data_IF_351679935079
#
_entry.id   IF_351679935079
#
_cell.length_a   1.000
_cell.length_b   1.000
_cell.length_c   1.000
_cell.angle_alpha   90.00
_cell.angle_beta   90.00
_cell.angle_gamma   90.00
#
_symmetry.space_group_name_H-M   'P 1'
#
loop_
_entity.id
_entity.type
_entity.pdbx_description
1 polymer ?
#
# COMPACT_ATOMS: atom_id res chain seq x y z
N UNK A 1 -34.49 28.04 23.89
CA UNK A 1 -33.75 28.64 23.17
C UNK A 1 -32.60 28.23 23.26
N UNK A 2 -31.99 28.61 24.60
CA UNK A 2 -30.85 28.07 24.82
C UNK A 2 -30.22 27.06 24.95
N UNK A 3 -30.88 25.63 25.19
CA UNK A 3 -30.52 24.95 24.85
C UNK A 3 -30.17 24.00 23.12
N UNK A 4 -30.54 24.69 22.24
CA UNK A 4 -30.55 24.50 21.28
C UNK A 4 -28.90 25.14 20.58
N UNK A 5 -29.08 26.58 21.16
CA UNK A 5 -27.52 27.02 20.84
C UNK A 5 -26.42 26.48 21.72
N UNK A 6 -26.57 25.75 22.29
CA UNK A 6 -25.32 25.09 23.06
C UNK A 6 -24.85 23.71 22.41
N UNK A 7 -26.31 23.20 21.67
CA UNK A 7 -26.21 21.59 20.88
C UNK A 7 -25.30 22.64 19.54
N UNK A 8 -25.76 23.47 19.31
CA UNK A 8 -25.27 23.99 18.22
C UNK A 8 -23.31 24.28 17.88
N UNK A 9 -23.17 24.88 19.12
CA UNK A 9 -21.80 25.20 19.36
C UNK A 9 -21.18 24.19 19.57
N UNK A 10 -21.63 22.98 20.57
CA UNK A 10 -20.91 21.65 20.71
C UNK A 10 -20.74 20.89 19.57
N UNK A 11 -21.74 20.83 18.19
CA UNK A 11 -21.97 20.38 17.36
C UNK A 11 -20.78 21.02 16.33
N UNK A 12 -20.02 22.14 16.21
CA UNK A 12 -19.09 23.18 15.63
C UNK A 12 -17.76 22.74 16.30
N UNK A 13 -17.42 23.30 17.25
CA UNK A 13 -15.98 22.50 18.03
C UNK A 13 -16.10 20.98 17.78
N UNK A 14 -17.01 20.30 18.12
CA UNK A 14 -16.41 18.93 17.44
C UNK A 14 -15.82 18.67 15.74
N UNK A 15 -16.55 19.49 15.17
CA UNK A 15 -16.53 19.51 13.61
C UNK A 15 -15.38 20.03 13.20
N UNK A 16 -14.74 21.29 13.87
CA UNK A 16 -13.54 21.85 13.93
C UNK A 16 -12.33 21.43 14.60
N UNK A 17 -12.62 20.54 15.78
CA UNK A 17 -11.76 19.00 16.35
C UNK A 17 -11.47 18.18 15.42
N UNK A 18 -12.37 17.18 14.45
CA UNK A 18 -12.43 16.14 13.42
C UNK A 18 -11.47 16.84 12.82
N UNK A 19 -11.61 18.37 11.94
CA UNK A 19 -11.04 18.97 10.59
C UNK A 19 -9.41 19.16 11.30
N UNK A 20 -8.91 19.76 12.34
CA UNK A 20 -8.07 19.88 12.71
C UNK A 20 -7.25 18.43 13.40
N UNK A 21 -7.95 17.48 13.49
CA UNK A 21 -7.19 15.69 13.60
C UNK A 21 -6.50 15.35 12.02
N UNK A 22 -7.96 15.78 10.97
CA UNK A 22 -7.72 15.14 9.90
C UNK A 22 -6.23 15.70 8.75
N UNK A 23 -6.42 17.35 9.02
CA UNK A 23 -4.64 17.93 8.67
C UNK A 23 -3.64 17.85 9.22
N UNK A 24 -4.01 17.07 10.52
CA UNK A 24 -2.62 17.34 11.51
C UNK A 24 -1.98 15.37 11.43
N UNK A 25 -3.36 14.17 10.53
CA UNK A 25 -2.36 12.81 10.93
C UNK A 25 -1.41 12.14 10.52
N UNK A 26 -1.08 11.56 10.23
CA UNK A 26 -0.14 10.20 9.20
C UNK A 26 -0.97 10.27 7.90
N UNK A 27 -0.14 10.41 6.89
CA UNK A 27 -0.82 9.88 5.47
C UNK A 27 0.39 9.11 4.65
N UNK A 28 0.20 7.85 4.68
CA UNK A 28 0.95 6.80 4.14
C UNK A 28 0.82 6.71 2.52
N UNK A 29 1.60 6.90 1.81
CA UNK A 29 1.19 6.89 -0.08
C UNK A 29 2.74 6.14 0.30
N UNK A 30 2.23 6.20 -1.37
CA UNK A 30 3.35 4.60 -2.06
C UNK A 30 4.13 5.31 -2.98
N UNK A 31 5.79 5.67 -3.13
CA UNK A 31 6.49 6.47 -3.52
C UNK A 31 6.94 5.72 -4.81
N UNK A 32 7.27 4.47 -4.65
CA UNK A 32 7.87 3.40 -5.96
C UNK A 32 8.44 2.04 -5.46
N UNK A 33 8.32 1.05 -6.32
CA UNK A 33 8.72 -0.08 -6.17
C UNK A 33 10.03 -0.24 -6.47
N UNK A 34 10.91 -0.66 -5.85
CA UNK A 34 12.71 -0.51 -5.87
C UNK A 34 12.85 -2.48 -6.25
N UNK A 35 14.66 -2.41 -6.03
CA UNK A 35 14.90 -3.77 -6.47
C UNK A 35 14.26 -5.01 -6.38
N UNK A 36 13.76 -5.05 -7.52
CA UNK A 36 12.91 -6.19 -8.06
C UNK A 36 13.80 -7.24 -8.74
N UNK A 37 13.86 -8.70 -8.35
CA UNK A 37 13.93 -9.53 -8.88
C UNK A 37 13.61 -10.49 -9.36
N UNK A 38 12.92 -10.49 -10.70
CA UNK A 38 11.96 -11.56 -11.21
C UNK A 38 13.41 -12.57 -12.02
N UNK A 39 13.20 -13.96 -11.45
CA UNK A 39 13.95 -14.91 -12.06
C UNK A 39 13.59 -16.13 -12.21
N UNK A 40 13.29 -17.51 -12.75
CA UNK A 40 12.73 -18.46 -13.43
C UNK A 40 12.92 -19.39 -12.00
N UNK A 41 12.04 -20.23 -11.58
CA UNK A 41 12.00 -20.60 -10.47
C UNK A 41 12.75 -20.41 -9.03
N UNK A 42 12.92 -19.08 -9.23
CA UNK A 42 12.87 -18.30 -7.70
C UNK A 42 11.37 -17.61 -7.45
N UNK A 43 11.62 -17.30 -6.18
CA UNK A 43 10.60 -16.59 -5.83
C UNK A 43 11.00 -14.67 -6.44
N UNK A 44 9.41 -13.75 -7.16
CA UNK A 44 9.65 -12.49 -7.13
C UNK A 44 10.02 -11.70 -5.67
N UNK A 45 11.07 -11.23 -5.90
CA UNK A 45 11.83 -10.42 -4.75
C UNK A 45 11.48 -9.11 -5.11
N UNK A 46 11.22 -8.15 -4.72
CA UNK A 46 10.80 -6.69 -4.55
C UNK A 46 10.58 -5.57 -2.99
N UNK A 47 11.35 -4.74 -3.34
CA UNK A 47 10.65 -3.96 -1.91
C UNK A 47 10.20 -2.23 -2.60
N UNK A 48 8.86 -2.16 -1.94
CA UNK A 48 7.83 -0.74 -2.00
C UNK A 48 8.61 -0.17 -1.01
N UNK A 49 8.90 1.41 -1.41
CA UNK A 49 9.05 2.48 -0.93
C UNK A 49 7.45 3.24 -0.24
N UNK A 50 7.59 3.45 1.05
CA UNK A 50 6.21 3.84 1.51
C UNK A 50 6.58 5.17 1.85
N UNK A 51 6.46 6.02 1.84
CA UNK A 51 6.12 7.65 2.36
C UNK A 51 5.16 8.22 3.27
N UNK A 52 5.68 8.43 4.79
CA UNK A 52 4.32 9.56 5.21
C UNK A 52 4.55 10.71 4.47
N UNK A 53 3.46 11.46 4.16
CA UNK A 53 3.27 12.59 3.75
C UNK A 53 2.70 13.47 4.97
N UNK A 54 2.27 13.03 5.56
CA UNK A 54 1.23 13.64 6.94
C UNK A 54 2.60 14.27 7.93
N UNK A 55 2.01 14.89 8.82
CA UNK A 55 3.13 15.91 9.97
C UNK A 55 3.02 15.40 11.22
N UNK A 56 2.41 13.97 11.35
CA UNK A 56 2.60 13.30 12.58
C UNK A 56 3.25 11.40 12.20
N UNK A 57 3.47 10.91 13.43
CA UNK A 57 4.51 9.53 12.88
C UNK A 57 2.80 8.71 12.55
N UNK A 58 3.27 7.45 11.79
CA UNK A 58 2.61 6.75 11.54
C UNK A 58 3.28 5.41 12.29
N UNK A 59 2.09 4.95 12.87
CA UNK A 59 2.28 3.82 14.24
C UNK A 59 2.26 2.51 13.64
N UNK A 60 2.74 1.35 14.02
CA UNK A 60 2.48 -0.04 14.17
C UNK A 60 2.25 -0.12 12.34
N UNK A 61 3.47 0.36 11.81
CA UNK A 61 2.84 0.06 10.69
C UNK A 61 3.25 -1.56 9.71
N UNK A 62 2.04 -1.70 8.92
CA UNK A 62 2.17 -2.89 8.48
C UNK A 62 2.03 -3.07 7.57
N UNK A 63 2.94 -4.16 6.36
CA UNK A 63 2.05 -4.25 4.65
C UNK A 63 2.10 -5.23 4.20
N UNK A 64 1.43 -5.58 3.38
CA UNK A 64 0.88 -7.10 2.38
C UNK A 64 1.03 -6.70 1.57
N UNK A 65 1.82 -7.70 0.43
CA UNK A 65 1.59 -7.74 -0.64
C UNK A 65 1.61 -8.90 -1.70
N UNK A 66 1.03 -9.03 -3.00
CA UNK A 66 1.36 -10.22 -3.63
C UNK A 66 1.60 -9.62 -5.06
N UNK A 67 2.01 -10.78 -5.73
CA UNK A 67 1.85 -10.65 -7.34
C UNK A 67 0.97 -11.79 -8.40
N UNK A 68 0.71 -11.38 -9.44
CA UNK A 68 0.14 -12.18 -10.26
C UNK A 68 0.32 -12.09 -11.33
N UNK A 69 0.57 -13.06 -12.36
CA UNK A 69 0.41 -13.11 -14.02
C UNK A 69 -0.94 -12.88 -14.61
N UNK A 70 -1.22 -12.68 -15.94
CA UNK A 70 -2.44 -12.41 -16.66
C UNK A 70 -2.74 -12.12 -18.02
N UNK A 71 -3.73 -12.54 -18.81
CA UNK A 71 -4.12 -11.61 -19.95
C UNK A 71 -4.65 -10.48 -19.76
N UNK A 72 -5.70 -10.56 -18.71
CA UNK A 72 -6.76 -9.22 -18.36
C UNK A 72 -6.61 -8.22 -17.54
N UNK A 73 -7.41 -7.44 -17.34
CA UNK A 73 -6.95 -5.81 -17.07
C UNK A 73 -7.26 -6.29 -15.05
N UNK A 74 -6.35 -6.63 -14.63
CA UNK A 74 -6.09 -6.65 -13.58
C UNK A 74 -5.68 -5.34 -12.71
N UNK A 75 -6.57 -4.90 -11.72
CA UNK A 75 -6.56 -5.19 -10.00
C UNK A 75 -8.03 -5.39 -9.60
N UNK A 76 -9.22 -5.26 -10.28
CA UNK A 76 -9.91 -4.77 -9.60
C UNK A 76 -10.79 -6.35 -9.15
N UNK A 77 -10.18 -7.55 -9.60
CA UNK A 77 -10.19 -9.06 -9.36
C UNK A 77 -9.42 -9.32 -8.04
N UNK A 78 -8.43 -8.64 -7.90
CA UNK A 78 -7.63 -8.58 -6.88
C UNK A 78 -8.35 -8.51 -5.63
N UNK A 79 -9.63 -9.26 -5.63
CA UNK A 79 -9.75 -9.24 -3.56
C UNK A 79 -8.36 -9.27 -3.29
N UNK A 80 -8.01 -7.58 -2.80
CA UNK A 80 -7.22 -7.90 -1.56
C UNK A 80 -7.50 -8.71 -0.64
N UNK A 81 -7.81 -9.57 -0.42
CA UNK A 81 -8.50 -10.71 0.69
C UNK A 81 -7.46 -10.71 1.71
N UNK A 82 -8.17 -10.15 2.58
CA UNK A 82 -7.89 -10.00 4.16
C UNK A 82 -6.50 -10.96 4.57
N UNK A 83 -5.64 -10.25 4.20
CA UNK A 83 -4.13 -10.76 3.88
C UNK A 83 -4.08 -9.96 5.50
N UNK A 84 -3.98 -11.35 6.55
CA UNK A 84 -3.47 -11.54 7.91
C UNK A 84 -1.98 -10.94 7.57
N UNK A 85 -1.94 -9.49 7.77
CA UNK A 85 -0.60 -8.71 7.64
C UNK A 85 0.46 -9.69 8.64
N UNK A 86 0.78 -10.02 8.29
CA UNK A 86 1.50 -11.29 9.31
C UNK A 86 2.30 -10.29 9.90
N UNK A 87 2.71 -10.66 11.45
CA UNK A 87 3.36 -9.46 12.54
C UNK A 87 4.34 -9.55 11.71
N UNK A 88 4.33 -8.60 11.75
CA UNK A 88 5.35 -8.12 10.89
C UNK A 88 6.12 -6.64 10.82
N UNK A 89 6.99 -6.26 11.70
CA UNK A 89 7.98 -5.41 12.56
C UNK A 89 7.15 -4.30 12.41
N UNK A 90 6.64 -3.80 13.59
CA UNK A 90 6.19 -2.78 13.66
C UNK A 90 6.64 -1.94 13.58
N UNK A 91 7.12 -0.86 12.52
CA UNK A 91 7.50 -0.08 12.10
C UNK A 91 6.85 1.38 12.40
N UNK A 92 7.84 2.42 12.62
CA UNK A 92 7.05 3.98 12.75
C UNK A 92 7.65 4.39 11.55
N UNK A 93 7.02 5.62 10.78
CA UNK A 93 7.53 6.22 10.20
C UNK A 93 7.01 7.42 9.90
N UNK A 94 8.44 8.45 10.81
CA UNK A 94 8.11 9.37 10.85
C UNK A 94 7.70 10.38 9.35
N UNK A 95 7.09 11.88 10.24
CA UNK A 95 6.23 12.88 8.63
C UNK A 95 7.93 13.27 7.96
N UNK A 96 7.13 13.13 6.46
CA UNK A 96 7.98 13.17 5.56
C UNK A 96 9.11 11.74 5.28
N UNK A 97 9.26 10.75 6.45
CA UNK A 97 10.07 9.92 5.95
C UNK A 97 9.69 8.38 5.13
N UNK A 98 10.71 7.85 4.60
CA UNK A 98 10.54 6.94 3.63
C UNK A 98 10.98 5.68 4.64
N UNK A 99 10.00 4.80 4.01
CA UNK A 99 10.26 3.41 4.66
C UNK A 99 9.82 2.34 3.62
N UNK A 100 11.13 1.41 3.53
CA UNK A 100 11.24 0.34 2.46
C UNK A 100 10.79 -0.91 3.27
N UNK A 101 9.53 -1.35 2.64
CA UNK A 101 9.65 -2.96 2.81
C UNK A 101 9.79 -4.12 1.57
N UNK A 102 10.62 -5.18 1.82
CA UNK A 102 10.72 -5.97 1.34
C UNK A 102 9.91 -7.60 1.07
N UNK A 103 9.38 -7.83 0.04
CA UNK A 103 8.52 -8.89 -0.17
C UNK A 103 8.76 -10.03 -1.03
N UNK A 104 8.10 -11.28 -1.09
CA UNK A 104 8.45 -12.14 -1.84
C UNK A 104 9.59 -13.65 -0.82
N UNK A 105 9.99 -13.18 0.19
CA UNK A 105 10.68 -14.21 1.02
C UNK A 105 10.08 -14.90 2.07
N UNK A 106 8.48 -14.67 1.63
CA UNK A 106 7.61 -15.65 2.95
C UNK A 106 7.39 -17.38 2.81
N UNK A 107 7.34 -17.72 4.25
CA UNK A 107 7.04 -18.97 4.28
C UNK A 107 6.49 -20.28 3.24
N UNK A 108 5.67 -19.47 2.40
CA UNK A 108 5.34 -20.35 1.14
C UNK A 108 5.18 -19.46 -0.27
N UNK A 109 7.28 -19.25 -0.71
CA UNK A 109 7.55 -18.41 -2.16
C UNK A 109 6.24 -19.27 -3.24
N UNK A 110 5.51 -18.11 -3.85
CA UNK A 110 5.26 -18.15 -4.96
C UNK A 110 6.54 -18.14 -6.09
N UNK A 111 6.92 -19.25 -6.35
CA UNK A 111 7.62 -19.48 -7.72
C UNK A 111 7.20 -19.08 -9.19
N UNK A 112 7.99 -18.22 -9.59
CA UNK A 112 8.05 -17.64 -11.03
C UNK A 112 8.27 -18.67 -11.92
N UNK A 113 7.30 -18.89 -12.85
CA UNK A 113 7.38 -20.28 -13.42
C UNK A 113 7.72 -19.88 -15.35
N UNK A 114 8.23 -20.63 -16.02
CA UNK A 114 9.14 -20.62 -16.89
C UNK A 114 7.88 -20.34 -18.00
N UNK A 115 7.06 -20.77 -18.47
CA UNK A 115 5.87 -20.40 -18.84
C UNK A 115 5.53 -18.81 -18.83
N UNK A 116 5.37 -18.30 -17.42
CA UNK A 116 4.73 -16.98 -17.43
C UNK A 116 6.17 -16.00 -17.48
N UNK A 117 7.30 -16.21 -16.90
CA UNK A 117 8.45 -15.47 -17.67
C UNK A 117 8.36 -15.29 -19.08
N UNK A 118 8.44 -16.35 -20.27
CA UNK A 118 8.00 -16.14 -21.84
C UNK A 118 6.80 -15.12 -21.55
N UNK A 119 5.72 -15.21 -21.52
CA UNK A 119 4.52 -14.69 -21.69
C UNK A 119 4.36 -13.46 -21.02
N UNK A 120 5.52 -12.80 -19.80
CA UNK A 120 5.28 -11.65 -19.02
C UNK A 120 6.54 -10.73 -20.13
N UNK A 121 7.62 -11.52 -20.21
CA UNK A 121 8.66 -10.48 -21.27
C UNK A 121 8.44 -10.31 -22.54
N UNK A 122 7.43 -11.34 -23.11
CA UNK A 122 6.57 -11.02 -24.02
C UNK A 122 5.81 -9.76 -24.56
N UNK A 123 5.27 -9.45 -22.93
CA UNK A 123 3.86 -8.49 -22.84
C UNK A 123 2.85 -9.24 -23.22
N UNK A 124 2.60 -10.61 -23.86
CA UNK A 124 0.91 -11.77 -23.33
C UNK A 124 0.50 -11.47 -22.22
N UNK A 125 1.49 -11.44 -21.44
CA UNK A 125 0.70 -11.89 -19.86
C UNK A 125 1.58 -10.40 -19.39
N UNK A 126 0.77 -9.75 -18.42
CA UNK A 126 0.65 -8.40 -17.41
C UNK A 126 0.99 -9.40 -16.09
N UNK A 127 2.14 -8.63 -15.36
CA UNK A 127 2.77 -9.11 -14.45
C UNK A 127 1.98 -7.77 -13.63
N UNK A 128 1.31 -8.03 -12.15
CA UNK A 128 0.96 -6.99 -11.67
C UNK A 128 1.44 -7.57 -10.06
N UNK A 129 1.79 -6.55 -9.15
CA UNK A 129 2.02 -6.22 -7.47
C UNK A 129 1.09 -5.74 -7.07
N UNK A 130 0.27 -5.97 -6.17
CA UNK A 130 -1.11 -5.20 -5.41
C UNK A 130 -0.77 -5.57 -4.19
N UNK A 131 -1.34 -4.65 -2.69
CA UNK A 131 -1.67 -4.76 -1.48
C UNK A 131 -2.16 -3.65 -0.57
N UNK A 132 -1.75 -3.62 0.09
CA UNK A 132 -2.20 -2.84 1.41
C UNK A 132 -1.32 -2.61 2.61
N UNK A 133 -0.94 -1.17 2.77
CA UNK A 133 -0.43 -0.59 4.07
C UNK A 133 -1.59 -0.39 4.80
N UNK A 134 -1.27 -0.91 6.22
CA UNK A 134 -2.03 -0.65 7.67
C UNK A 134 -1.54 0.24 8.87
N UNK A 135 -1.88 1.06 9.26
CA UNK A 135 -1.36 1.96 10.67
C UNK A 135 -1.93 2.91 10.91
N UNK A 136 -1.76 3.41 12.32
CA UNK A 136 -2.40 3.92 13.54
C UNK A 136 -1.42 5.56 12.87
N UNK A 137 -2.46 6.57 13.90
CA UNK A 137 -1.70 7.82 13.66
C UNK A 137 -1.56 7.70 14.89
N UNK A 138 -1.55 9.53 15.49
CA UNK A 138 -1.32 9.25 16.74
C UNK A 138 -2.42 10.10 17.56
N UNK A 139 -3.52 9.63 17.00
CA UNK A 139 -4.78 9.81 17.47
C UNK A 139 -5.15 8.36 18.33
N UNK A 140 -4.42 7.00 17.40
CA UNK A 140 -4.97 5.76 17.69
C UNK A 140 -6.45 5.44 16.86
N UNK A 141 -5.87 5.93 15.67
CA UNK A 141 -7.19 5.93 14.68
C UNK A 141 -6.45 5.06 13.39
N UNK A 142 -7.22 3.49 13.35
CA UNK A 142 -6.50 3.06 12.34
C UNK A 142 -6.85 3.32 10.78
N UNK A 143 -5.71 3.16 9.61
CA UNK A 143 -5.92 3.86 8.45
C UNK A 143 -5.18 2.75 7.59
N UNK A 144 -5.43 2.53 6.28
CA UNK A 144 -4.72 2.34 5.34
C UNK A 144 -4.78 2.70 4.31
N UNK A 145 -3.72 2.47 3.64
CA UNK A 145 -3.79 2.69 1.61
C UNK A 145 -3.55 1.59 0.46
N UNK A 146 -3.94 1.51 -0.41
CA UNK A 146 -3.93 0.31 -0.97
C UNK A 146 -2.89 0.51 -2.26
N UNK A 147 -2.09 -0.31 -2.32
CA UNK A 147 -1.10 0.18 -3.76
C UNK A 147 -1.42 -0.95 -5.29
N UNK A 148 -1.06 -0.95 -5.98
CA UNK A 148 -0.61 -1.38 -7.40
C UNK A 148 0.48 -0.77 -8.14
N UNK A 149 0.62 -2.30 -8.96
CA UNK A 149 2.05 -1.91 -10.05
C UNK A 149 1.98 -2.71 -11.01
N UNK A 150 1.86 -2.05 -11.84
CA UNK A 150 2.11 -3.01 -13.22
C UNK A 150 3.36 -3.35 -13.87
N UNK A 151 4.02 -4.48 -14.29
CA UNK A 151 5.05 -4.24 -15.30
C UNK A 151 5.33 -3.95 -16.50
N UNK A 152 5.95 -3.14 -16.89
CA UNK A 152 6.35 -2.75 -17.79
C UNK A 152 7.06 -3.46 -18.83
N UNK A 153 7.37 -4.82 -19.54
CA UNK A 153 7.30 -5.66 -20.14
C UNK A 153 9.00 -4.79 -21.36
N UNK A 154 8.80 -3.62 -21.82
CA UNK A 154 9.51 -2.73 -22.87
C UNK A 154 10.28 -2.01 -21.68
N UNK A 155 10.08 -1.31 -20.78
CA UNK A 155 11.33 -0.53 -20.00
C UNK A 155 11.70 -1.19 -18.55
N UNK A 156 11.38 -2.77 -18.83
CA UNK A 156 11.63 -3.46 -17.61
C UNK A 156 11.57 -2.98 -16.06
N UNK A 157 10.90 -2.48 -15.67
CA UNK A 157 10.20 -1.14 -15.04
C UNK A 157 8.52 -1.86 -14.46
N UNK A 158 8.86 -1.16 -12.99
CA UNK A 158 7.41 -1.60 -12.98
C UNK A 158 6.61 -0.07 -12.37
N UNK A 159 5.35 0.13 -13.01
CA UNK A 159 4.72 1.74 -13.14
C UNK A 159 3.82 2.06 -12.13
N UNK A 160 3.45 2.36 -10.88
CA UNK A 160 2.43 3.05 -10.50
C UNK A 160 1.03 2.72 -11.23
N UNK A 161 -0.04 1.75 -10.53
CA UNK A 161 -1.29 1.35 -11.08
C UNK A 161 -2.16 2.81 -10.40
N UNK A 162 -2.63 3.57 -11.48
CA UNK A 162 -3.44 4.69 -11.13
C UNK A 162 -4.60 4.24 -10.06
N UNK A 163 -5.68 3.08 -10.47
CA UNK A 163 -6.54 2.84 -9.72
C UNK A 163 -6.59 2.84 -7.89
N UNK A 164 -5.47 1.95 -7.58
CA UNK A 164 -5.36 1.40 -6.35
C UNK A 164 -4.57 1.99 -5.42
N UNK A 165 -3.76 3.47 -5.43
CA UNK A 165 -3.20 4.06 -4.95
C UNK A 165 -3.93 5.24 -4.41
N UNK A 166 -4.38 4.86 -3.24
CA UNK A 166 -5.70 5.69 -2.74
C UNK A 166 -5.03 6.09 -1.49
N UNK A 167 -4.64 6.99 -0.85
CA UNK A 167 -4.57 7.05 0.86
C UNK A 167 -6.03 7.15 1.05
N UNK A 168 -6.58 6.74 2.52
CA UNK A 168 -8.05 7.24 3.14
C UNK A 168 -7.45 8.55 3.54
#
# INVERSE_FOLDING_TARGET
MAENSINISRKVANAQEEFAKIETRAYINIKQMTKFQIKVGEPIIYDIDFINTGKTPAYKVRAASQWKTGTGVYPQEIKIIEYQVSEGIEATIGGGQIQSFTFGDGEVPHIFKQQDSISVFSGKYKLFVAGKIIYEDKFNSEHFTRFAFLYDYKNHAFISYKHFNDAN
#
